data_IF_872186813181
#
_entry.id   IF_872186813181
#
_cell.length_a   1.000
_cell.length_b   1.000
_cell.length_c   1.000
_cell.angle_alpha   90.00
_cell.angle_beta   90.00
_cell.angle_gamma   90.00
#
_symmetry.space_group_name_H-M   'P 1'
#
loop_
_entity.id
_entity.type
_entity.pdbx_description
1 polymer ?
#
# COMPACT_ATOMS: atom_id res chain seq x y z
N UNK A 1 -10.93 18.44 -7.95
CA UNK A 1 -10.23 17.90 -6.67
C UNK A 1 -10.23 19.40 -6.18
N UNK A 2 -9.91 19.59 -4.51
CA UNK A 2 -9.51 20.97 -3.97
C UNK A 2 -8.35 20.56 -3.44
N UNK A 3 -7.37 21.82 -3.00
CA UNK A 3 -6.08 21.40 -2.76
C UNK A 3 -6.07 20.22 -1.51
N UNK A 4 -7.01 20.94 -0.42
CA UNK A 4 -7.01 20.58 0.43
C UNK A 4 -7.27 18.92 0.96
N UNK A 5 -8.44 18.31 -0.11
CA UNK A 5 -8.59 17.30 -1.04
C UNK A 5 -7.48 16.39 -0.84
N UNK A 6 -6.72 17.09 -1.79
CA UNK A 6 -5.63 16.02 -2.28
C UNK A 6 -4.37 16.25 -1.14
N UNK A 7 -4.34 17.38 -0.43
CA UNK A 7 -2.91 16.96 0.87
C UNK A 7 -3.97 16.03 1.33
N UNK A 8 -5.17 15.75 1.93
CA UNK A 8 -6.36 14.77 3.06
C UNK A 8 -6.24 13.43 2.20
N UNK A 9 -5.97 13.26 0.91
CA UNK A 9 -5.70 12.01 0.55
C UNK A 9 -3.91 11.73 0.50
N UNK A 10 -3.25 12.61 0.33
CA UNK A 10 -2.08 12.13 0.15
C UNK A 10 -1.58 11.56 1.74
N UNK A 11 -2.17 12.37 2.94
CA UNK A 11 -1.79 12.38 4.46
C UNK A 11 -2.46 10.54 4.68
N UNK A 12 -3.38 10.58 3.92
CA UNK A 12 -4.01 8.80 4.33
C UNK A 12 -3.50 7.94 3.67
N UNK A 13 -2.62 7.66 2.10
CA UNK A 13 -1.54 7.17 1.74
C UNK A 13 -0.33 6.72 2.45
N UNK A 14 0.11 8.29 3.11
CA UNK A 14 1.00 8.20 4.37
C UNK A 14 1.27 7.53 4.89
N UNK A 15 -0.06 7.23 5.76
CA UNK A 15 -0.68 6.55 6.64
C UNK A 15 -0.69 4.83 6.53
N UNK A 16 -1.09 4.70 5.47
CA UNK A 16 -1.26 3.71 5.02
C UNK A 16 0.39 2.83 4.71
N UNK A 17 0.70 3.47 3.86
CA UNK A 17 2.25 3.29 3.82
C UNK A 17 2.95 2.49 5.50
N UNK A 18 3.04 4.15 6.57
CA UNK A 18 3.01 3.68 7.73
C UNK A 18 2.87 2.17 8.63
N UNK A 19 1.69 2.09 8.05
CA UNK A 19 0.97 0.76 8.71
C UNK A 19 1.33 -0.45 7.70
N UNK A 20 1.98 -0.29 6.36
CA UNK A 20 2.57 -1.64 5.91
C UNK A 20 3.93 -1.87 6.31
N UNK A 21 4.55 -0.55 6.79
CA UNK A 21 5.83 -0.33 7.35
C UNK A 21 6.07 -1.61 8.62
N UNK A 22 5.16 -1.14 9.57
CA UNK A 22 4.59 -1.74 10.71
C UNK A 22 4.37 -3.21 10.43
N UNK A 23 3.97 -3.67 9.66
CA UNK A 23 3.54 -5.44 8.93
C UNK A 23 4.84 -5.78 7.88
N UNK A 24 6.06 -5.41 8.13
CA UNK A 24 7.62 -5.75 7.63
C UNK A 24 7.70 -5.22 5.86
N UNK A 25 6.35 -4.75 5.66
CA UNK A 25 6.72 -4.18 4.03
C UNK A 25 7.57 -2.96 3.81
N UNK A 26 8.44 -3.08 4.08
CA UNK A 26 9.39 -1.65 4.09
C UNK A 26 10.59 -1.97 2.55
N UNK A 27 11.18 -0.37 2.52
CA UNK A 27 12.30 -0.75 2.01
C UNK A 27 11.80 -0.29 -0.10
N UNK A 28 11.61 -1.66 -0.25
CA UNK A 28 12.10 -1.61 -1.64
C UNK A 28 10.31 -0.90 -2.51
N UNK A 29 9.20 -1.39 -1.68
CA UNK A 29 8.01 -0.54 -2.15
C UNK A 29 7.74 1.14 -2.35
N UNK A 30 8.51 1.95 -1.83
CA UNK A 30 8.42 2.83 -1.60
C UNK A 30 9.59 3.91 -1.65
N UNK A 31 10.54 3.44 -2.29
CA UNK A 31 11.76 3.93 -2.62
C UNK A 31 11.61 5.05 -3.39
N UNK A 32 10.75 4.74 -4.45
CA UNK A 32 10.31 5.83 -5.52
C UNK A 32 9.85 7.21 -4.85
N UNK A 33 8.82 6.91 -3.51
CA UNK A 33 8.19 7.91 -2.85
C UNK A 33 9.03 8.85 -2.18
N UNK A 34 10.15 8.12 -1.82
CA UNK A 34 11.37 8.90 -0.88
C UNK A 34 11.79 9.44 -1.74
N UNK A 35 12.29 9.26 -3.46
CA UNK A 35 12.98 9.90 -3.61
C UNK A 35 12.24 11.05 -4.12
N UNK A 36 11.36 10.89 -4.59
CA UNK A 36 10.19 12.19 -4.62
C UNK A 36 10.11 13.20 -3.43
N UNK A 37 10.73 13.09 -2.17
CA UNK A 37 10.19 14.16 -1.39
C UNK A 37 9.63 15.46 -1.38
N UNK A 38 8.18 14.37 -1.65
CA UNK A 38 6.97 15.39 -1.28
C UNK A 38 6.24 14.72 -0.35
N UNK A 39 6.16 15.39 0.62
CA UNK A 39 5.74 14.82 1.94
C UNK A 39 4.39 15.69 2.15
N UNK A 40 3.22 15.15 3.26
CA UNK A 40 1.99 15.67 3.64
C UNK A 40 2.15 16.82 4.37
N UNK A 41 3.35 17.32 4.24
CA UNK A 41 3.51 18.38 5.59
C UNK A 41 3.85 19.41 4.88
N UNK A 42 4.14 19.59 3.37
CA UNK A 42 4.61 19.96 2.32
C UNK A 42 3.47 20.68 1.60
N UNK A 43 2.54 21.43 2.89
CA UNK A 43 1.15 22.11 2.14
C UNK A 43 1.20 23.20 1.56
N UNK A 44 2.26 23.76 1.14
CA UNK A 44 2.68 24.94 0.58
C UNK A 44 3.32 24.56 -1.04
N UNK A 45 3.81 23.13 -1.17
CA UNK A 45 4.09 22.58 -2.56
C UNK A 45 2.67 22.62 -3.59
N UNK A 46 2.73 22.30 -4.67
CA UNK A 46 1.55 22.72 -5.75
C UNK A 46 0.79 21.22 -6.20
N UNK A 47 -0.57 21.14 -6.19
CA UNK A 47 -1.56 20.23 -6.08
C UNK A 47 -0.91 18.95 -7.38
N UNK A 48 0.10 19.37 -8.09
CA UNK A 48 0.30 18.27 -9.30
C UNK A 48 1.22 17.59 -8.44
N UNK A 49 2.43 18.28 -7.56
CA UNK A 49 3.61 17.39 -6.96
C UNK A 49 2.98 16.53 -5.75
N UNK A 50 2.02 16.75 -4.81
CA UNK A 50 1.24 16.17 -4.36
C UNK A 50 0.05 14.60 -4.89
N UNK A 51 -0.25 15.09 -6.35
CA UNK A 51 -0.93 13.58 -7.11
C UNK A 51 -0.10 13.16 -8.15
N UNK A 52 1.22 13.82 -7.48
CA UNK A 52 2.47 12.70 -8.14
C UNK A 52 3.01 11.88 -6.91
N UNK A 53 2.72 12.26 -5.84
CA UNK A 53 2.95 11.78 -4.35
C UNK A 53 2.00 10.79 -4.31
N UNK A 54 1.01 10.95 -4.65
CA UNK A 54 -0.39 10.13 -4.28
C UNK A 54 -0.47 8.71 -4.70
N UNK A 55 0.15 9.45 -6.52
CA UNK A 55 0.43 8.63 -7.70
C UNK A 55 1.64 7.17 -7.48
N UNK A 56 2.34 8.02 -6.78
CA UNK A 56 3.59 6.80 -6.82
C UNK A 56 3.04 6.18 -5.27
N UNK A 57 2.63 6.41 -4.01
CA UNK A 57 1.81 5.80 -2.97
C UNK A 57 0.92 4.56 -3.52
N UNK A 58 0.10 4.78 -4.29
CA UNK A 58 -0.46 3.96 -5.22
C UNK A 58 -0.26 2.74 -5.72
N UNK A 59 1.23 3.04 -6.22
CA UNK A 59 2.12 2.03 -6.98
C UNK A 59 2.58 1.36 -5.91
N UNK A 60 2.72 1.78 -4.62
CA UNK A 60 4.18 0.99 -3.94
C UNK A 60 2.76 0.04 -2.85
N UNK A 61 1.65 0.24 -2.98
CA UNK A 61 0.49 -0.26 -2.13
C UNK A 61 0.29 -1.51 -2.64
N UNK A 62 0.17 -1.23 -4.57
CA UNK A 62 -0.43 -1.78 -5.26
C UNK A 62 0.68 -3.43 -5.11
N UNK A 63 2.30 -2.79 -5.55
CA UNK A 63 3.17 -3.85 -5.42
C UNK A 63 3.26 -4.57 -4.32
N UNK A 64 3.01 -4.24 -3.00
CA UNK A 64 2.73 -4.76 -1.64
C UNK A 64 1.34 -5.49 -1.62
N UNK A 65 0.25 -5.27 -2.18
CA UNK A 65 -0.63 -6.25 -2.34
C UNK A 65 -0.21 -7.64 -3.45
N UNK A 66 0.27 -7.15 -4.54
CA UNK A 66 0.52 -8.38 -5.42
C UNK A 66 1.78 -9.35 -5.16
N UNK A 67 2.42 -8.52 -3.37
CA UNK A 67 3.44 -9.79 -3.13
C UNK A 67 2.85 -10.86 -2.25
N UNK A 68 3.13 -12.19 -2.41
CA UNK A 68 1.88 -13.45 -1.95
C UNK A 68 2.23 -13.11 -0.48
N UNK A 69 1.11 -12.99 0.04
CA UNK A 69 1.04 -13.24 1.68
C UNK A 69 1.93 -14.47 2.06
N UNK A 70 3.10 -14.20 2.54
CA UNK A 70 3.81 -15.47 3.72
C UNK A 70 3.17 -15.21 4.97
N UNK A 71 2.49 -16.15 4.72
CA UNK A 71 1.39 -16.36 6.04
C UNK A 71 2.71 -17.58 6.76
N UNK A 72 3.32 -16.80 7.74
CA UNK A 72 4.27 -17.93 9.01
C UNK A 72 3.18 -18.08 9.89
N UNK A 73 2.59 -18.88 10.03
CA UNK A 73 2.06 -19.74 11.13
C UNK A 73 3.16 -20.72 11.52
N UNK A 74 2.96 -20.99 13.39
CA UNK A 74 3.94 -21.18 13.66
C UNK A 74 4.21 -23.10 13.72
N UNK A 75 3.82 -23.60 12.11
CA UNK A 75 3.45 -24.95 12.13
C UNK A 75 3.50 -24.46 10.07
N UNK A 76 4.95 -24.39 9.65
CA UNK A 76 5.05 -24.87 8.24
C UNK A 76 4.91 -23.80 7.33
N UNK A 77 4.91 -23.46 6.28
CA UNK A 77 4.55 -22.64 4.66
C UNK A 77 3.59 -23.09 4.32
N UNK A 78 2.38 -22.04 4.52
CA UNK A 78 0.94 -22.41 3.28
C UNK A 78 0.79 -21.77 2.25
N UNK A 79 1.07 -22.10 1.05
CA UNK A 79 0.44 -21.26 0.15
C UNK A 79 -0.88 -20.65 -0.16
N UNK A 80 -1.18 -19.50 -0.44
CA UNK A 80 -2.73 -18.65 -0.32
C UNK A 80 -3.44 -19.39 -1.40
N UNK A 81 -3.03 -20.01 -2.59
CA UNK A 81 -3.33 -19.91 -3.28
C UNK A 81 -4.18 -21.83 -2.94
N UNK A 82 -3.79 -22.68 -1.99
CA UNK A 82 -4.29 -23.61 -1.93
C UNK A 82 -5.73 -23.45 -0.98
N UNK A 83 -5.68 -22.06 -0.63
CA UNK A 83 -7.23 -21.94 0.60
C UNK A 83 -7.79 -21.20 -0.14
N UNK A 84 -7.84 -20.55 -1.41
CA UNK A 84 -8.71 -20.24 -2.23
C UNK A 84 -9.60 -21.54 -2.61
N UNK A 85 -8.98 -22.53 -2.83
CA UNK A 85 -9.63 -23.76 -3.44
C UNK A 85 -10.71 -24.59 -2.66
N UNK A 86 -10.53 -24.05 -1.47
CA UNK A 86 -11.49 -24.80 -0.43
C UNK A 86 -12.60 -23.53 -0.05
N UNK A 87 -12.64 -22.97 -0.51
CA UNK A 87 -13.85 -22.03 -0.61
C UNK A 87 -14.92 -22.24 -1.98
N UNK A 88 -13.95 -22.29 -2.86
CA UNK A 88 -15.11 -22.70 -4.13
C UNK A 88 -15.89 -23.95 -4.15
N UNK A 89 -15.17 -24.89 -2.94
CA UNK A 89 -15.83 -26.39 -2.46
C UNK A 89 -16.95 -26.29 -1.81
N UNK A 90 -17.47 -24.91 -0.88
CA UNK A 90 -18.33 -24.87 -0.28
C UNK A 90 -19.44 -24.04 -0.62
N UNK A 91 -20.40 -24.75 -1.15
CA UNK A 91 -22.03 -24.24 -1.51
C UNK A 91 -22.41 -23.50 -2.85
N UNK A 92 -23.13 -24.11 -3.47
CA UNK A 92 -24.11 -23.97 -3.37
C UNK A 92 -25.06 -25.26 -3.77
N UNK A 93 -25.93 -26.09 -2.96
CA UNK A 93 -26.93 -26.91 -2.72
C UNK A 93 -28.16 -26.13 -2.69
#
# INVERSE_FOLDING_TARGET
>A
MHKGEIIWLHVILFKIRKMLETCRFTGKYFQLYDKLSVFPSHIHKRKVDHKKAIFILCLGILEVLHEKPMIVTECGSINLSEIIDLSSQVRFI
#
